data_IF_047857998862
#
_entry.id   IF_047857998862
#
_cell.length_a   1.000
_cell.length_b   1.000
_cell.length_c   1.000
_cell.angle_alpha   90.00
_cell.angle_beta   90.00
_cell.angle_gamma   90.00
#
_symmetry.space_group_name_H-M   'P 1'
#
loop_
_entity.id
_entity.type
_entity.pdbx_description
1 polymer ?
#
# COMPACT_ATOMS: atom_id res chain seq x y z
N UNK A 1 21.17 -7.44 3.21
CA UNK A 1 19.46 -7.20 2.78
C UNK A 1 19.46 -7.94 1.22
N UNK A 2 20.55 -7.16 0.69
CA UNK A 2 20.39 -7.84 -0.60
C UNK A 2 20.22 -8.94 -1.11
N UNK A 3 20.95 -10.00 -0.21
CA UNK A 3 20.62 -11.20 -0.27
C UNK A 3 19.28 -11.33 0.01
N UNK A 4 18.36 -11.04 0.89
CA UNK A 4 17.12 -11.54 0.88
C UNK A 4 16.49 -10.87 -0.54
N UNK A 5 17.08 -9.87 -1.10
CA UNK A 5 16.10 -9.33 -2.14
C UNK A 5 15.93 -10.71 -3.13
N UNK A 6 17.39 -11.88 -3.18
CA UNK A 6 17.17 -12.50 -4.08
C UNK A 6 16.42 -12.88 -4.70
N UNK A 7 15.66 -13.96 -3.11
CA UNK A 7 14.94 -14.81 -3.17
C UNK A 7 13.33 -14.61 -3.15
N UNK A 8 13.53 -13.54 -1.73
CA UNK A 8 12.74 -13.09 -1.34
C UNK A 8 11.99 -11.70 -2.34
N UNK A 9 12.70 -10.91 -2.22
CA UNK A 9 12.09 -9.51 -2.23
C UNK A 9 11.49 -9.19 -3.85
N UNK A 10 10.38 -8.71 -3.61
CA UNK A 10 9.68 -8.37 -5.07
C UNK A 10 9.38 -7.03 -4.75
N UNK A 11 9.25 -6.34 -5.61
CA UNK A 11 8.59 -4.63 -5.98
C UNK A 11 7.72 -4.86 -7.11
N UNK A 12 6.62 -3.56 -6.81
CA UNK A 12 5.72 -3.53 -7.90
C UNK A 12 5.48 -1.57 -8.09
N UNK A 13 5.21 -1.49 -9.28
CA UNK A 13 4.47 -0.19 -9.46
C UNK A 13 3.32 -0.43 -10.14
N UNK A 14 2.45 0.36 -9.36
CA UNK A 14 1.03 0.17 -10.49
C UNK A 14 0.99 1.99 -10.53
N UNK A 15 0.23 2.35 -11.85
CA UNK A 15 0.04 2.96 -12.06
C UNK A 15 -1.76 3.18 -12.49
N UNK A 16 -2.42 4.44 -11.86
CA UNK A 16 -3.91 4.40 -12.45
C UNK A 16 -3.89 5.97 -13.63
N UNK A 17 -4.91 5.41 -14.27
CA UNK A 17 -5.13 6.29 -15.68
C UNK A 17 -6.42 7.02 -15.70
N UNK A 18 -6.96 8.01 -15.32
CA UNK A 18 -8.02 8.65 -15.79
C UNK A 18 -8.04 10.11 -17.41
N UNK A 19 -8.87 9.63 -18.00
CA UNK A 19 -8.70 11.02 -18.74
C UNK A 19 -7.50 11.05 -19.70
N UNK A 20 -7.00 9.82 -19.58
CA UNK A 20 -5.74 10.27 -20.44
C UNK A 20 -4.69 10.73 -19.33
N UNK A 21 -4.47 10.79 -18.01
CA UNK A 21 -3.12 11.28 -17.59
C UNK A 21 -3.40 10.68 -16.37
N UNK A 22 -2.18 10.73 -15.51
CA UNK A 22 -2.11 8.89 -14.60
C UNK A 22 -2.75 10.44 -13.52
N UNK A 23 -3.45 9.26 -12.67
CA UNK A 23 -4.36 9.82 -11.67
C UNK A 23 -3.75 9.44 -10.27
N UNK A 24 -3.27 8.24 -10.15
CA UNK A 24 -2.05 8.06 -9.08
C UNK A 24 -1.54 6.94 -9.43
N UNK A 25 -0.17 6.62 -8.31
CA UNK A 25 0.74 5.06 -8.11
C UNK A 25 0.86 4.70 -6.90
N UNK A 26 1.39 3.76 -6.91
CA UNK A 26 1.53 2.90 -5.76
C UNK A 26 2.56 2.29 -5.85
N UNK A 27 3.73 2.57 -4.90
CA UNK A 27 4.97 1.81 -5.14
C UNK A 27 4.79 0.25 -3.83
N UNK A 28 4.75 -0.53 -4.38
CA UNK A 28 4.59 -1.70 -3.11
C UNK A 28 5.88 -2.42 -3.01
N UNK A 29 6.03 -3.38 -2.16
CA UNK A 29 7.54 -4.07 -1.76
C UNK A 29 6.75 -5.22 -1.17
N UNK A 30 7.46 -6.32 -1.15
CA UNK A 30 7.50 -7.70 -0.03
C UNK A 30 9.02 -8.20 0.27
N UNK A 31 9.47 -8.48 1.45
CA UNK A 31 10.77 -9.16 1.83
C UNK A 31 9.86 -10.26 2.88
N UNK A 32 10.12 -11.47 2.45
CA UNK A 32 9.99 -12.66 3.64
C UNK A 32 8.52 -12.43 3.16
N UNK A 33 7.54 -12.11 4.09
CA UNK A 33 6.26 -12.61 4.71
C UNK A 33 5.93 -11.25 4.96
N UNK A 34 6.53 -10.06 4.74
CA UNK A 34 6.51 -8.40 5.07
C UNK A 34 6.05 -7.80 3.99
N UNK A 35 5.17 -7.09 3.72
CA UNK A 35 4.93 -6.13 2.69
C UNK A 35 5.36 -4.33 2.96
N UNK A 36 4.81 -3.68 2.26
CA UNK A 36 5.02 -2.51 2.33
C UNK A 36 4.91 -1.92 1.15
N UNK A 37 3.88 -0.94 1.54
CA UNK A 37 2.96 0.63 0.52
C UNK A 37 4.16 1.54 0.64
N UNK A 38 5.10 1.53 -0.16
CA UNK A 38 6.69 2.35 0.24
C UNK A 38 5.96 3.78 -0.13
N UNK A 39 5.16 3.89 -1.31
CA UNK A 39 4.54 5.23 -1.73
C UNK A 39 2.94 4.97 -2.57
N UNK A 40 2.21 6.02 -2.11
CA UNK A 40 0.97 5.83 -2.63
C UNK A 40 0.38 7.51 -2.82
N UNK A 41 0.37 8.02 -3.70
CA UNK A 41 -0.06 8.78 -4.41
C UNK A 41 -1.11 9.48 -5.41
N UNK A 42 -1.91 10.31 -4.68
CA UNK A 42 -2.98 10.27 -5.97
C UNK A 42 -2.90 11.69 -6.51
N UNK A 43 -3.01 12.33 -7.30
CA UNK A 43 -2.88 13.63 -8.00
C UNK A 43 -4.29 14.45 -7.30
N UNK A 44 -3.94 15.70 -7.39
CA UNK A 44 -4.70 16.55 -6.40
C UNK A 44 -6.27 16.41 -7.41
N UNK A 45 -6.20 17.03 -8.20
CA UNK A 45 -7.45 16.20 -8.99
C UNK A 45 -7.89 14.92 -9.53
N UNK A 46 -7.70 14.55 -9.07
CA UNK A 46 -8.17 12.81 -9.08
C UNK A 46 -8.48 12.37 -7.48
N UNK A 47 -8.39 13.21 -6.34
CA UNK A 47 -8.47 12.60 -5.05
C UNK A 47 -10.36 12.63 -4.78
N UNK A 48 -10.78 12.08 -4.00
CA UNK A 48 -12.04 11.93 -3.29
C UNK A 48 -13.00 11.56 -4.87
N UNK A 49 -12.49 10.31 -5.34
CA UNK A 49 -13.12 9.84 -6.72
C UNK A 49 -12.47 8.47 -6.59
N UNK A 50 -12.20 7.51 -5.38
CA UNK A 50 -12.01 6.21 -5.15
C UNK A 50 -10.66 5.61 -6.11
N UNK A 51 -9.76 6.61 -6.00
CA UNK A 51 -8.42 6.35 -6.92
C UNK A 51 -7.67 5.41 -5.55
N UNK A 52 -7.61 5.86 -4.53
CA UNK A 52 -6.06 5.84 -3.56
C UNK A 52 -7.28 4.63 -2.96
N UNK A 53 -8.56 4.37 -2.65
CA UNK A 53 -8.94 3.39 -2.68
C UNK A 53 -8.69 2.15 -3.39
N UNK A 54 -8.63 2.32 -4.43
CA UNK A 54 -8.75 1.85 -5.57
C UNK A 54 -7.04 1.27 -5.53
N UNK A 55 -6.44 1.84 -5.59
CA UNK A 55 -4.50 1.28 -5.57
C UNK A 55 -4.47 0.86 -4.32
N UNK A 56 -4.83 0.90 -3.31
CA UNK A 56 -4.67 0.63 -1.67
C UNK A 56 -5.24 -0.69 -1.99
N UNK A 57 -6.64 -0.95 -2.30
CA UNK A 57 -7.09 -2.69 -2.21
C UNK A 57 -6.39 -3.14 -3.23
N UNK A 58 -6.05 -2.55 -4.69
CA UNK A 58 -5.04 -3.44 -5.48
C UNK A 58 -3.72 -3.96 -5.13
N UNK A 59 -2.92 -2.91 -4.38
CA UNK A 59 -1.61 -3.47 -3.61
C UNK A 59 -1.92 -4.60 -2.28
N UNK A 60 -3.11 -4.12 -1.43
CA UNK A 60 -3.33 -5.55 -0.78
C UNK A 60 -3.11 -6.63 -1.23
N UNK A 61 -4.18 -7.02 -2.29
CA UNK A 61 -4.57 -8.13 -2.56
C UNK A 61 -3.34 -8.54 -3.35
N UNK A 62 -2.27 -7.49 -4.33
CA UNK A 62 -1.23 -8.29 -5.02
C UNK A 62 -0.42 -8.54 -3.57
N UNK A 63 0.15 -8.00 -2.51
CA UNK A 63 0.80 -8.09 -1.79
C UNK A 63 0.19 -9.66 -0.81
N UNK A 64 -0.94 -9.84 -0.91
CA UNK A 64 -1.27 -11.55 0.29
C UNK A 64 -1.14 -12.08 -0.76
N UNK A 65 -1.26 -12.14 -2.09
CA UNK A 65 -0.94 -13.05 -3.47
C UNK A 65 0.17 -13.51 -3.75
N UNK A 66 1.53 -12.55 -2.98
CA UNK A 66 2.69 -12.80 -2.73
C UNK A 66 3.09 -13.15 -1.42
N UNK A 67 2.50 -13.73 -0.57
CA UNK A 67 2.62 -13.74 0.75
C UNK A 67 2.83 -13.33 1.88
N UNK A 68 2.68 -11.93 1.04
CA UNK A 68 2.87 -10.98 2.68
C UNK A 68 1.37 -11.36 3.83
N UNK A 69 2.30 -11.56 5.07
CA UNK A 69 1.26 -11.95 5.99
C UNK A 69 0.90 -10.29 7.02
N UNK A 70 1.86 -9.79 6.96
CA UNK A 70 1.62 -8.00 7.37
C UNK A 70 2.10 -7.11 6.70
N UNK A 71 1.36 -6.01 6.43
CA UNK A 71 1.45 -4.92 5.48
C UNK A 71 1.95 -3.85 6.35
N UNK A 72 3.02 -3.02 5.63
CA UNK A 72 3.28 -1.43 6.95
C UNK A 72 2.82 -0.88 5.46
N UNK A 73 2.69 0.11 6.31
CA UNK A 73 2.64 2.14 5.41
C UNK A 73 3.49 2.73 6.43
N UNK A 74 3.84 3.69 5.86
CA UNK A 74 4.79 5.41 6.97
C UNK A 74 3.53 6.10 6.10
N UNK A 75 3.38 7.01 7.31
CA UNK A 75 2.75 8.36 6.92
C UNK A 75 2.91 9.69 7.89
N UNK A 76 3.04 10.43 7.20
CA UNK A 76 3.62 11.69 8.28
C UNK A 76 2.24 11.48 8.99
N UNK A 77 2.70 12.13 10.65
CA UNK A 77 1.30 12.67 10.99
C UNK A 77 0.15 13.35 11.39
N UNK A 78 0.45 14.28 10.15
CA UNK A 78 -0.27 15.52 9.87
C UNK A 78 -1.21 14.66 8.55
N UNK A 79 -0.60 13.69 7.96
CA UNK A 79 -1.32 13.72 6.48
C UNK A 79 -2.52 13.12 7.29
N UNK A 80 -4.09 13.74 7.13
CA UNK A 80 -5.17 13.24 7.76
C UNK A 80 -5.96 12.55 6.85
N UNK A 81 -5.94 12.95 5.61
CA UNK A 81 -6.28 12.11 4.56
C UNK A 81 -5.71 10.78 4.41
N UNK A 82 -4.41 10.10 4.39
CA UNK A 82 -4.22 9.10 4.33
C UNK A 82 -4.45 8.20 5.48
N UNK A 83 -4.21 9.15 6.32
CA UNK A 83 -4.40 7.79 7.83
C UNK A 83 -5.94 7.52 7.54
N UNK A 84 -6.82 8.42 7.26
CA UNK A 84 -8.04 7.84 7.33
C UNK A 84 -8.27 6.94 6.03
N UNK A 85 -7.54 7.31 5.14
CA UNK A 85 -7.49 6.06 3.79
C UNK A 85 -6.99 4.45 4.30
N UNK A 86 -5.84 4.69 5.03
CA UNK A 86 -5.55 4.05 5.61
C UNK A 86 -5.81 2.89 6.40
N UNK A 87 -6.94 4.05 7.70
CA UNK A 87 -7.65 3.19 8.60
C UNK A 87 -8.76 2.66 8.11
N UNK A 88 -9.24 2.86 6.93
CA UNK A 88 -10.47 2.32 6.35
C UNK A 88 -10.65 1.28 5.78
N UNK A 89 -9.10 0.76 5.27
CA UNK A 89 -8.67 -0.28 5.40
C UNK A 89 -8.31 -1.17 5.81
N UNK A 90 -8.16 -0.93 7.15
CA UNK A 90 -7.82 -1.66 8.58
C UNK A 90 -6.42 -2.03 8.72
N UNK A 91 -5.44 -0.86 8.74
CA UNK A 91 -4.17 -0.19 9.17
C UNK A 91 -4.62 0.27 10.34
N UNK A 92 -3.96 -0.22 11.42
CA UNK A 92 -3.51 0.26 12.86
C UNK A 92 -2.62 1.00 13.15
N UNK A 93 -2.39 2.08 13.88
CA UNK A 93 -1.33 2.87 14.36
C UNK A 93 -0.42 1.78 15.24
N UNK A 94 1.22 2.07 14.47
CA UNK A 94 1.97 1.24 15.71
C UNK A 94 3.04 2.47 16.01
N UNK A 95 3.97 2.00 16.38
CA UNK A 95 5.10 3.07 17.02
C UNK A 95 5.61 3.35 15.99
N UNK A 96 6.09 2.31 14.92
CA UNK A 96 6.88 2.59 13.47
C UNK A 96 6.03 3.33 12.56
N UNK A 97 4.42 3.70 12.82
CA UNK A 97 3.83 3.91 11.70
C UNK A 97 2.56 3.27 11.75
N UNK A 98 1.45 2.59 10.50
CA UNK A 98 0.40 2.04 10.49
C UNK A 98 0.70 0.60 9.59
N UNK A 99 0.14 -0.35 10.69
CA UNK A 99 0.08 -1.71 10.05
C UNK A 99 -1.33 -2.51 9.60
N UNK A 100 -0.84 -3.49 8.84
CA UNK A 100 -2.32 -4.60 9.09
C UNK A 100 -1.45 -5.83 9.57
N UNK A 101 -1.93 -6.05 10.79
CA UNK A 101 -0.64 -7.49 11.42
C UNK A 101 -1.25 -8.31 10.79
N UNK A 102 -2.49 -8.72 10.13
CA UNK A 102 -2.66 -9.87 9.51
C UNK A 102 -3.39 -9.58 8.08
N UNK A 103 -2.89 -10.35 7.08
CA UNK A 103 -3.13 -9.76 6.07
C UNK A 103 -4.35 -10.77 5.21
N UNK A 104 -4.80 -11.55 5.75
CA UNK A 104 -5.36 -13.06 5.32
C UNK A 104 -6.89 -12.54 5.16
N UNK A 105 -7.28 -11.62 4.66
CA UNK A 105 -8.21 -11.35 4.43
C UNK A 105 -8.96 -12.44 3.89
N UNK A 106 -10.21 -12.74 3.98
CA UNK A 106 -11.05 -13.87 3.55
C UNK A 106 -10.78 -15.06 4.14
N UNK A 107 -9.88 -15.36 5.33
CA UNK A 107 -9.36 -16.43 6.11
C UNK A 107 -9.97 -16.37 6.75
#
# INVERSE_FOLDING_TARGET
>A
FAEACDATDVNRRRLVRRHGRTAGFALTGRTARIGFIQRLAVHPDHQRVGVGSALLADALAWLIRHGARDVWVNTQPDNRPAQALYGRHGFVPRDEGLAVLRSTPGR
#
